data_IF_054622192332
#
_entry.id   IF_054622192332
#
_cell.length_a   1.000
_cell.length_b   1.000
_cell.length_c   1.000
_cell.angle_alpha   90.00
_cell.angle_beta   90.00
_cell.angle_gamma   90.00
#
_symmetry.space_group_name_H-M   'P 1'
#
loop_
_entity.id
_entity.type
_entity.pdbx_description
1 polymer ?
#
# COMPACT_ATOMS: atom_id res chain seq x y z
N UNK A 1 26.84 14.61 -7.01
CA UNK A 1 25.33 15.08 -6.37
C UNK A 1 24.18 13.97 -7.11
N UNK A 2 24.18 13.46 -5.72
CA UNK A 2 23.63 12.51 -5.62
C UNK A 2 21.55 12.99 -5.37
N UNK A 3 21.13 12.37 -6.69
CA UNK A 3 19.60 12.77 -6.41
C UNK A 3 19.32 11.61 -5.73
N UNK A 4 18.35 12.44 -5.04
CA UNK A 4 17.64 11.23 -3.69
C UNK A 4 15.75 11.13 -4.49
N UNK A 5 15.84 10.04 -4.38
CA UNK A 5 14.71 9.36 -5.11
C UNK A 5 13.93 9.65 -4.08
N UNK A 6 12.57 9.42 -3.85
CA UNK A 6 11.52 9.22 -3.33
C UNK A 6 10.21 8.70 -2.84
N UNK A 7 9.67 7.85 -4.59
CA UNK A 7 8.90 7.13 -4.30
C UNK A 7 9.27 5.33 -4.92
N UNK A 8 8.38 4.62 -4.70
CA UNK A 8 9.12 3.03 -4.79
C UNK A 8 8.00 1.95 -4.97
N UNK A 9 7.72 1.35 -6.41
CA UNK A 9 6.81 0.60 -6.91
C UNK A 9 6.92 -1.25 -6.68
N UNK A 10 5.61 -2.06 -6.44
CA UNK A 10 5.87 -3.06 -6.57
C UNK A 10 5.15 -3.94 -7.35
N UNK A 11 5.39 -5.28 -7.73
CA UNK A 11 4.59 -5.74 -8.87
C UNK A 11 4.84 -7.48 -8.33
N UNK A 12 3.49 -8.07 -8.72
CA UNK A 12 2.95 -9.51 -8.47
C UNK A 12 2.38 -10.43 -9.56
N UNK A 13 2.24 -11.48 -10.50
CA UNK A 13 1.42 -12.47 -10.47
C UNK A 13 0.88 -12.84 -11.57
N UNK A 14 0.10 -13.22 -12.23
CA UNK A 14 -0.12 -15.19 -12.94
C UNK A 14 -0.77 -14.54 -14.79
N UNK A 15 -0.37 -12.58 -15.18
CA UNK A 15 -0.58 -12.83 -16.06
C UNK A 15 0.66 -13.36 -17.36
N UNK A 16 0.50 -12.90 -18.55
CA UNK A 16 1.18 -13.53 -19.54
C UNK A 16 2.45 -12.72 -19.39
N UNK A 17 3.94 -12.85 -19.87
CA UNK A 17 5.10 -12.52 -19.44
C UNK A 17 4.70 -10.75 -20.25
N UNK A 18 4.10 -10.84 -21.44
CA UNK A 18 3.80 -9.64 -22.37
C UNK A 18 3.26 -8.28 -21.52
N UNK A 19 1.96 -8.88 -20.86
CA UNK A 19 1.33 -7.90 -19.91
C UNK A 19 1.72 -7.75 -18.69
N UNK A 20 2.68 -8.58 -17.80
CA UNK A 20 3.98 -8.08 -17.39
C UNK A 20 4.82 -6.87 -17.78
N UNK A 21 5.59 -7.49 -18.69
CA UNK A 21 6.48 -6.61 -18.77
C UNK A 21 5.57 -5.10 -19.56
N UNK A 22 4.53 -5.02 -20.10
CA UNK A 22 3.64 -3.70 -19.98
C UNK A 22 3.36 -2.83 -18.49
N UNK A 23 3.28 -3.69 -18.19
CA UNK A 23 2.72 -3.15 -16.48
C UNK A 23 4.03 -2.61 -15.72
N UNK A 24 5.34 -3.13 -15.71
CA UNK A 24 6.12 -3.05 -15.60
C UNK A 24 7.00 -1.65 -16.30
N UNK A 25 6.94 -1.44 -17.61
CA UNK A 25 7.34 0.08 -18.26
C UNK A 25 6.47 0.95 -18.30
N UNK A 26 5.12 0.43 -17.82
CA UNK A 26 4.54 2.05 -17.31
C UNK A 26 4.93 2.59 -15.91
N UNK A 27 5.64 1.54 -15.17
CA UNK A 27 5.70 1.86 -14.09
C UNK A 27 7.34 2.91 -13.52
N UNK A 28 8.28 1.91 -15.14
CA UNK A 28 9.60 2.57 -15.15
C UNK A 28 9.92 3.84 -15.80
N UNK A 29 8.17 3.89 -16.43
CA UNK A 29 8.55 5.42 -17.13
C UNK A 29 7.93 6.27 -16.28
N UNK A 30 7.01 6.21 -15.66
CA UNK A 30 6.59 6.95 -14.43
C UNK A 30 7.86 7.43 -13.47
N UNK A 31 8.23 6.69 -12.98
CA UNK A 31 9.48 6.55 -12.08
C UNK A 31 10.58 7.44 -12.74
N UNK A 32 11.03 7.51 -13.73
CA UNK A 32 12.34 8.26 -14.28
C UNK A 32 11.59 9.26 -14.44
N UNK A 33 10.59 9.51 -14.67
CA UNK A 33 10.09 10.87 -15.12
C UNK A 33 10.15 11.84 -13.72
N UNK A 34 10.24 10.86 -12.72
CA UNK A 34 9.39 11.64 -11.12
C UNK A 34 10.89 11.76 -10.41
N UNK A 35 12.28 10.62 -10.99
CA UNK A 35 13.25 10.64 -10.09
C UNK A 35 13.31 9.45 -9.39
N UNK A 36 11.94 8.89 -9.40
CA UNK A 36 11.49 7.67 -8.25
C UNK A 36 12.49 6.43 -8.88
N UNK A 37 12.21 5.79 -7.89
CA UNK A 37 12.90 3.87 -8.47
C UNK A 37 11.80 2.88 -8.51
N UNK A 38 12.01 2.00 -9.24
CA UNK A 38 11.09 0.67 -9.13
C UNK A 38 11.84 -0.41 -8.03
N UNK A 39 10.59 -1.16 -7.56
CA UNK A 39 11.26 -2.04 -7.13
C UNK A 39 10.08 -3.50 -7.24
N UNK A 40 10.54 -4.22 -7.98
CA UNK A 40 10.23 -5.70 -8.53
C UNK A 40 10.04 -7.18 -7.88
N UNK A 41 9.74 -7.38 -6.28
CA UNK A 41 9.92 -8.21 -5.70
C UNK A 41 8.74 -9.57 -6.29
N UNK A 42 9.11 -10.48 -6.04
CA UNK A 42 8.57 -11.76 -6.19
C UNK A 42 7.34 -12.25 -5.18
N UNK A 43 6.37 -12.90 -5.52
CA UNK A 43 5.73 -13.62 -4.76
C UNK A 43 6.56 -14.69 -3.62
N UNK A 44 7.22 -15.57 -4.31
CA UNK A 44 8.15 -16.38 -3.96
C UNK A 44 8.94 -16.08 -3.33
N UNK A 45 9.51 -14.79 -3.14
CA UNK A 45 10.66 -13.95 -2.38
C UNK A 45 10.34 -13.98 -0.41
N UNK A 46 8.84 -14.44 0.00
CA UNK A 46 8.20 -14.04 0.93
C UNK A 46 8.10 -14.97 1.87
N UNK A 47 7.84 -16.13 2.44
CA UNK A 47 7.28 -16.83 3.69
C UNK A 47 5.61 -16.74 3.69
N UNK A 48 4.69 -16.66 3.61
CA UNK A 48 3.56 -16.31 3.61
C UNK A 48 3.10 -16.96 4.39
N UNK A 49 3.29 -18.14 4.85
CA UNK A 49 2.64 -19.04 6.03
C UNK A 49 1.25 -19.43 6.09
N UNK A 50 1.12 -20.23 4.64
CA UNK A 50 0.02 -20.01 3.91
C UNK A 50 -1.48 -19.10 3.57
N UNK A 51 -0.86 -18.09 4.33
CA UNK A 51 -1.50 -16.84 3.32
C UNK A 51 -1.85 -16.89 1.85
N UNK A 52 -2.57 -16.16 1.72
CA UNK A 52 -2.80 -16.37 -0.10
C UNK A 52 -1.61 -15.03 -0.65
N UNK A 53 -1.49 -15.63 -1.88
CA UNK A 53 -0.53 -14.80 -2.20
C UNK A 53 -0.67 -13.12 -2.72
N UNK A 54 -1.57 -12.52 -2.34
CA UNK A 54 -1.95 -11.13 -2.69
C UNK A 54 -1.49 -10.53 -1.02
N UNK A 55 -1.40 -11.15 -0.34
CA UNK A 55 -0.32 -10.73 1.03
C UNK A 55 1.27 -11.02 0.71
N UNK A 56 1.81 -11.14 0.17
CA UNK A 56 2.97 -11.12 -0.43
C UNK A 56 3.61 -8.81 -0.16
N UNK A 57 2.85 -8.65 -0.85
CA UNK A 57 2.54 -6.93 -1.00
C UNK A 57 2.95 -6.40 0.30
N UNK A 58 2.37 -7.11 1.53
CA UNK A 58 2.93 -6.34 3.14
C UNK A 58 4.48 -6.70 3.50
N UNK A 59 4.74 -8.05 3.16
CA UNK A 59 6.44 -8.23 3.46
C UNK A 59 7.08 -7.81 2.97
N UNK A 60 6.64 -7.21 1.26
CA UNK A 60 7.56 -6.11 0.42
C UNK A 60 7.24 -5.12 0.44
N UNK A 61 6.18 -4.54 0.80
CA UNK A 61 7.07 -3.07 1.42
C UNK A 61 7.34 -2.67 2.45
N UNK A 62 7.33 -4.01 3.31
CA UNK A 62 8.79 -3.77 4.63
C UNK A 62 9.89 -3.94 3.93
N UNK A 63 10.22 -4.30 2.91
CA UNK A 63 11.13 -4.77 2.44
C UNK A 63 11.87 -3.80 1.55
N UNK A 64 10.88 -2.74 1.05
CA UNK A 64 11.08 -1.55 0.37
C UNK A 64 11.50 -0.36 1.19
N UNK A 65 10.69 -0.46 2.45
CA UNK A 65 11.51 0.62 3.74
C UNK A 65 12.47 0.90 4.17
N UNK A 66 13.25 -0.96 4.13
CA UNK A 66 14.22 -1.10 4.85
C UNK A 66 15.54 -0.96 3.36
N UNK A 67 15.48 -1.86 2.18
CA UNK A 67 15.94 -1.74 1.16
C UNK A 67 16.58 0.34 0.76
N UNK A 68 15.28 0.80 0.48
CA UNK A 68 15.52 2.47 0.54
C UNK A 68 15.45 3.16 1.68
N UNK A 69 16.50 3.17 2.10
CA UNK A 69 16.70 3.94 3.72
C UNK A 69 16.45 5.95 3.59
N UNK A 70 16.27 6.48 2.37
CA UNK A 70 15.84 7.79 2.42
C UNK A 70 14.93 8.03 1.64
N UNK A 71 14.03 7.18 1.02
CA UNK A 71 12.37 7.01 0.62
C UNK A 71 11.60 7.64 1.43
N UNK A 72 10.54 8.61 1.70
CA UNK A 72 9.74 9.38 2.35
C UNK A 72 8.35 8.59 2.25
N UNK A 73 8.02 8.00 1.05
CA UNK A 73 7.38 7.39 0.65
C UNK A 73 7.36 6.31 -0.36
N UNK A 74 6.72 5.33 0.15
CA UNK A 74 6.32 3.87 -0.68
C UNK A 74 5.04 3.52 -1.34
N UNK A 75 4.73 3.56 -2.40
CA UNK A 75 3.59 3.48 -3.10
C UNK A 75 3.16 2.20 -3.73
N UNK A 76 2.74 1.13 -3.14
CA UNK A 76 2.43 0.31 -3.68
C UNK A 76 1.26 -0.28 -4.52
N UNK A 77 1.09 -0.84 -5.73
CA UNK A 77 0.49 -1.19 -7.08
C UNK A 77 0.39 -2.34 -7.44
N UNK A 78 -0.77 -3.23 -7.09
CA UNK A 78 -1.03 -4.69 -7.47
C UNK A 78 -0.63 -4.88 -8.87
N UNK A 79 -0.59 -6.00 -9.43
CA UNK A 79 0.42 -6.33 -10.78
C UNK A 79 -0.95 -5.38 -12.05
N UNK A 80 -2.65 -5.82 -11.80
CA UNK A 80 -3.39 -5.17 -12.32
C UNK A 80 -3.51 -3.88 -12.49
N UNK A 81 -2.77 -2.72 -11.63
CA UNK A 81 -2.59 -1.45 -11.32
C UNK A 81 -1.86 -0.50 -12.55
N UNK A 82 -2.33 0.49 -13.30
CA UNK A 82 -1.55 1.61 -14.53
C UNK A 82 -1.84 2.60 -14.05
N UNK A 83 -0.95 3.57 -14.04
CA UNK A 83 -0.55 5.09 -13.99
C UNK A 83 -0.94 5.51 -15.15
N UNK A 84 -2.44 6.04 -15.10
CA UNK A 84 -2.72 6.65 -16.41
C UNK A 84 -2.51 8.10 -16.84
N UNK A 85 -2.16 9.00 -15.16
CA UNK A 85 -2.12 10.20 -15.72
C UNK A 85 -0.67 10.48 -14.75
N UNK A 86 0.51 10.55 -15.65
CA UNK A 86 2.55 10.71 -15.64
C UNK A 86 2.47 12.18 -15.37
N UNK A 87 1.75 12.89 -15.49
CA UNK A 87 2.07 14.09 -14.95
C UNK A 87 2.18 14.74 -13.38
N UNK A 88 1.65 14.26 -12.92
CA UNK A 88 1.31 14.06 -11.36
C UNK A 88 2.13 13.35 -10.62
N UNK A 89 3.04 14.23 -9.77
CA UNK A 89 3.79 13.36 -8.71
C UNK A 89 2.48 13.18 -7.25
N UNK A 90 3.34 12.28 -6.87
CA UNK A 90 2.15 11.89 -5.68
C UNK A 90 2.58 12.88 -4.05
N UNK A 91 3.75 13.48 -4.18
CA UNK A 91 4.01 14.77 -3.17
C UNK A 91 3.17 15.39 -3.44
N UNK A 92 3.00 15.81 -4.55
CA UNK A 92 1.96 17.19 -4.90
C UNK A 92 0.50 17.09 -5.02
N UNK A 93 0.29 15.69 -5.76
CA UNK A 93 -1.20 15.59 -5.71
C UNK A 93 -2.10 14.95 -4.77
N UNK A 94 -1.19 13.98 -4.06
CA UNK A 94 -2.06 12.62 -3.03
C UNK A 94 -1.60 12.95 -1.87
N UNK A 95 -0.17 13.30 -1.04
CA UNK A 95 0.63 13.34 0.17
C UNK A 95 1.07 14.63 0.38
N UNK A 96 0.36 15.60 -0.28
CA UNK A 96 0.79 17.41 -0.13
C UNK A 96 -0.54 17.00 1.16
N UNK A 97 -0.12 17.95 2.43
CA UNK A 97 -0.14 18.09 3.57
C UNK A 97 -1.94 18.76 3.49
N UNK A 98 -1.84 19.97 2.22
CA UNK A 98 -3.32 20.79 2.29
C UNK A 98 -3.89 20.39 1.10
N UNK A 99 -3.67 19.39 0.49
CA UNK A 99 -4.29 18.95 -0.68
C UNK A 99 -5.02 17.47 0.67
N UNK A 100 -4.26 16.68 1.34
CA UNK A 100 -4.89 16.28 2.17
C UNK A 100 -6.17 16.47 3.18
N UNK A 101 -6.10 17.85 3.58
CA UNK A 101 -6.17 18.43 4.54
C UNK A 101 -7.82 18.92 3.98
N UNK A 102 -7.87 19.24 2.65
CA UNK A 102 -9.06 19.55 1.82
C UNK A 102 -9.81 18.56 1.22
N UNK A 103 -9.24 17.35 1.00
CA UNK A 103 -10.42 15.98 1.08
C UNK A 103 -10.78 15.16 2.25
N UNK A 104 -10.28 15.30 3.74
CA UNK A 104 -10.44 14.52 4.79
C UNK A 104 -11.76 15.25 5.25
N UNK A 105 -12.67 14.06 5.17
CA UNK A 105 -14.27 14.31 5.93
C UNK A 105 -13.65 14.30 7.79
N UNK A 106 -14.37 15.25 8.38
CA UNK A 106 -13.11 14.97 9.74
C UNK A 106 -14.79 15.58 10.53
N UNK A 107 -15.23 15.16 11.38
CA UNK A 107 -15.82 15.47 12.63
C UNK A 107 -17.17 14.87 12.33
N UNK A 108 -17.32 13.33 11.31
CA UNK A 108 -18.16 12.86 10.72
C UNK A 108 -18.58 11.49 11.36
N UNK A 109 -19.56 11.39 11.66
CA UNK A 109 -20.04 10.04 11.97
C UNK A 109 -19.50 8.76 11.38
N UNK A 110 -18.67 7.64 12.00
CA UNK A 110 -18.25 6.62 10.82
C UNK A 110 -19.75 5.69 11.03
N UNK A 111 -20.69 5.98 11.73
CA UNK A 111 -21.71 4.93 11.13
C UNK A 111 -23.03 5.57 11.54
N UNK A 112 -23.73 6.26 9.83
CA UNK A 112 -24.31 7.10 10.36
C UNK A 112 -25.99 6.34 10.13
N UNK A 113 -27.05 6.77 11.26
CA UNK A 113 -26.91 8.70 11.30
C UNK A 113 -26.23 8.80 12.95
N UNK A 114 -26.20 8.34 13.64
CA UNK A 114 -25.61 8.96 14.90
C UNK A 114 -24.62 8.50 15.36
N UNK A 115 -23.52 7.63 14.78
CA UNK A 115 -22.51 6.98 15.97
C UNK A 115 -21.77 8.16 16.87
N UNK A 116 -21.39 7.94 18.18
CA UNK A 116 -20.13 8.70 19.00
C UNK A 116 -19.01 8.49 18.31
N UNK A 117 -18.69 7.54 17.82
CA UNK A 117 -17.72 7.80 17.24
C UNK A 117 -17.55 8.66 16.13
N UNK A 118 -16.60 9.40 15.58
CA UNK A 118 -16.64 10.40 15.03
C UNK A 118 -15.08 9.80 14.09
N UNK A 119 -14.99 10.64 13.04
CA UNK A 119 -13.55 11.26 12.36
C UNK A 119 -12.79 11.78 13.28
N UNK A 120 -11.89 12.07 13.09
CA UNK A 120 -10.65 12.87 14.40
C UNK A 120 -11.03 14.11 13.85
N UNK A 121 -11.43 15.17 14.49
CA UNK A 121 -11.53 17.27 14.22
C UNK A 121 -10.57 17.38 14.24
N UNK A 122 -9.04 16.82 14.90
CA UNK A 122 -8.13 18.03 14.72
C UNK A 122 -7.09 17.00 13.75
N UNK A 123 -6.84 16.32 12.75
CA UNK A 123 -6.31 15.75 11.53
C UNK A 123 -5.51 16.57 11.07
N UNK A 124 -4.67 16.32 10.68
CA UNK A 124 -4.17 17.63 10.20
C UNK A 124 -3.08 16.62 8.92
N UNK A 125 -3.15 17.18 7.65
CA UNK A 125 -2.68 16.44 6.47
C UNK A 125 -1.11 15.54 6.64
N UNK A 126 -0.11 16.52 7.44
CA UNK A 126 1.00 16.42 7.94
C UNK A 126 1.10 14.83 8.28
N UNK A 127 0.15 14.82 9.26
CA UNK A 127 0.47 13.43 10.55
C UNK A 127 -0.36 11.90 9.49
N UNK A 128 -1.13 12.30 8.35
CA UNK A 128 -0.91 11.15 7.51
C UNK A 128 0.64 10.19 7.35
N UNK A 129 0.26 8.96 7.70
CA UNK A 129 1.14 8.00 7.17
C UNK A 129 1.07 6.99 6.33
N UNK A 130 -0.71 6.72 6.19
CA UNK A 130 -1.41 5.95 5.07
C UNK A 130 -1.96 6.53 4.42
N UNK A 131 -2.59 6.12 3.78
CA UNK A 131 -3.53 6.77 2.23
C UNK A 131 -3.84 5.49 1.46
N UNK A 132 -5.00 4.99 1.08
CA UNK A 132 -5.16 3.79 0.36
C UNK A 132 -6.60 4.45 -0.48
N UNK A 133 -6.96 3.93 -1.57
CA UNK A 133 -7.78 3.87 -2.99
C UNK A 133 -9.46 3.45 -2.07
N UNK A 134 -10.51 4.26 -2.61
CA UNK A 134 -11.65 3.80 -2.50
C UNK A 134 -12.42 3.33 -3.86
N UNK A 135 -12.90 1.70 -4.11
CA UNK A 135 -13.53 1.87 -5.22
C UNK A 135 -14.81 1.47 -4.90
N UNK A 136 -15.56 1.24 -5.44
CA UNK A 136 -17.36 0.59 -5.51
C UNK A 136 -17.41 -0.17 -4.65
N UNK A 137 -16.71 -0.97 -4.54
CA UNK A 137 -16.78 -1.98 -3.43
C UNK A 137 -16.58 -1.37 -2.01
N UNK A 138 -16.09 -0.03 -1.66
CA UNK A 138 -15.48 -0.43 -0.58
C UNK A 138 -13.77 -0.01 -0.60
N UNK A 139 -13.03 -0.15 0.56
CA UNK A 139 -11.75 -0.07 0.45
C UNK A 139 -10.91 -1.03 -0.59
N UNK A 140 -10.15 -0.72 -1.75
CA UNK A 140 -9.13 -1.05 -2.08
C UNK A 140 -7.62 -1.33 -1.78
N UNK A 141 -7.16 -2.14 -1.86
CA UNK A 141 -5.88 -2.50 -1.21
C UNK A 141 -4.83 -2.44 -2.59
N UNK A 142 -5.55 -2.40 -3.51
CA UNK A 142 -4.76 -2.21 -5.07
C UNK A 142 -4.14 -1.32 -5.08
N UNK A 143 -3.58 -0.37 -4.75
CA UNK A 143 -2.82 0.77 -4.85
C UNK A 143 -3.33 1.35 -3.33
N UNK A 144 -2.11 1.49 -2.43
CA UNK A 144 -1.37 2.35 -1.51
C UNK A 144 -0.49 3.17 -1.14
N UNK A 145 -0.17 4.18 -0.22
CA UNK A 145 0.99 4.92 0.25
C UNK A 145 1.14 4.35 1.44
N UNK A 146 2.71 4.18 1.60
CA UNK A 146 2.87 4.29 3.47
C UNK A 146 4.21 5.56 3.54
N UNK A 147 4.23 6.65 4.07
CA UNK A 147 5.16 7.35 4.21
C UNK A 147 6.12 6.31 5.60
N UNK A 148 6.92 6.96 5.41
CA UNK A 148 8.13 6.03 5.98
C UNK A 148 8.41 6.65 7.02
N UNK A 149 8.06 5.52 8.57
CA UNK A 149 8.59 6.19 9.75
C UNK A 149 7.86 5.25 10.75
N UNK A 150 7.95 4.88 12.03
CA UNK A 150 8.09 3.58 12.90
C UNK A 150 6.50 3.18 13.14
N UNK A 151 5.50 4.26 12.66
CA UNK A 151 4.20 4.13 12.24
C UNK A 151 4.27 2.72 10.96
N UNK A 152 4.64 2.89 9.86
CA UNK A 152 4.58 2.56 8.75
C UNK A 152 5.15 0.55 9.24
N UNK A 153 6.57 0.52 9.84
CA UNK A 153 6.54 -0.43 10.42
C UNK A 153 5.94 -0.78 11.37
N UNK A 154 5.68 -0.33 12.15
CA UNK A 154 4.59 -0.94 13.41
C UNK A 154 3.28 -1.44 12.45
N UNK A 155 2.72 -0.86 11.47
CA UNK A 155 1.62 -0.93 10.85
C UNK A 155 1.82 -2.14 10.17
N UNK A 156 2.71 -2.37 9.37
CA UNK A 156 2.98 -4.02 8.44
C UNK A 156 3.29 -4.99 9.31
N UNK A 157 4.05 -4.88 10.63
CA UNK A 157 4.10 -6.11 11.18
C UNK A 157 2.66 -6.50 12.18
N UNK A 158 2.22 -5.60 12.42
CA UNK A 158 1.07 -6.17 12.80
C UNK A 158 -0.06 -6.84 12.04
N UNK A 159 -0.13 -6.02 10.61
CA UNK A 159 -0.64 -6.77 9.45
C UNK A 159 -0.52 -7.77 9.33
N UNK A 160 1.08 -7.83 8.96
CA UNK A 160 1.59 -9.57 8.94
C UNK A 160 1.20 -10.66 10.40
N UNK A 161 1.45 -10.15 11.34
CA UNK A 161 1.49 -10.98 12.18
C UNK A 161 -0.61 -11.25 12.63
N UNK A 162 -1.46 -10.18 11.88
CA UNK A 162 -2.63 -10.59 11.78
C UNK A 162 -3.32 -11.46 11.00
N UNK A 163 -2.03 -11.33 9.51
CA UNK A 163 -2.65 -12.43 8.13
C UNK A 163 -2.60 -14.03 9.48
N UNK A 164 -1.38 -14.53 10.27
CA UNK A 164 -0.70 -15.70 10.73
C UNK A 164 -1.53 -15.88 11.70
N UNK A 165 -2.12 -15.30 12.34
CA UNK A 165 -3.13 -15.76 13.32
C UNK A 165 -4.67 -16.03 12.77
N UNK A 166 -5.20 -15.25 12.05
CA UNK A 166 -6.68 -15.37 11.18
C UNK A 166 -6.11 -16.65 10.44
N UNK A 167 -4.95 -16.83 9.40
CA UNK A 167 -5.01 -18.33 8.65
C UNK A 167 -5.00 -19.30 9.67
N UNK A 168 -4.08 -19.20 10.68
CA UNK A 168 -4.15 -20.35 11.64
C UNK A 168 -5.53 -20.94 12.49
N UNK A 169 -6.43 -20.03 12.67
CA UNK A 169 -7.71 -19.92 13.08
C UNK A 169 -8.27 -20.63 12.40
N UNK A 170 -8.39 -19.85 10.90
CA UNK A 170 -9.09 -21.23 9.71
C UNK A 170 -8.66 -22.37 9.22
N UNK A 171 -7.66 -22.90 9.45
CA UNK A 171 -6.65 -23.64 9.56
C UNK A 171 -7.39 -24.84 10.91
N UNK A 172 -7.43 -24.03 11.86
CA UNK A 172 -8.12 -25.26 12.52
C UNK A 172 -9.16 -25.38 12.77
N UNK A 173 -10.30 -24.43 12.35
CA UNK A 173 -11.53 -24.36 12.01
C UNK A 173 -12.07 -25.59 10.63
N UNK A 174 -11.56 -25.87 9.95
CA UNK A 174 -11.52 -26.64 8.71
C UNK A 174 -11.06 -28.03 9.49
N UNK A 175 -9.94 -28.40 10.15
CA UNK A 175 -9.54 -29.36 10.99
C UNK A 175 -10.38 -29.79 11.53
N UNK A 176 -11.34 -29.23 12.28
CA UNK A 176 -12.20 -29.45 13.52
C UNK A 176 -13.95 -30.07 12.89
N UNK A 177 -14.13 -29.61 11.77
CA UNK A 177 -15.67 -29.79 10.89
C UNK A 177 -15.04 -30.86 10.05
N UNK A 178 -13.74 -31.55 9.53
CA UNK A 178 -13.27 -32.48 8.73
C UNK A 178 -13.54 -34.06 9.51
N UNK A 179 -14.21 -34.15 10.67
CA UNK A 179 -14.24 -35.44 11.67
C UNK A 179 -15.76 -35.31 11.59
#
# INVERSE_FOLDING_TARGET
>A
MLRRSRAKTIVFGIYSKEYQDSVKENRIQYARKHGYATFFPSIGDYDLHGSPNSWAKVPAARHALTKFPHTEYVWVLEQNAIIMNPALKIEDHIMNPKRLESLMIKDQSIVPPGSVIKTFSSLKGGNIDFVLTQDKDGLSQASFILRKGEWSKFFLDTWNTLSNGIQQSCRNWHSCHRK
#
